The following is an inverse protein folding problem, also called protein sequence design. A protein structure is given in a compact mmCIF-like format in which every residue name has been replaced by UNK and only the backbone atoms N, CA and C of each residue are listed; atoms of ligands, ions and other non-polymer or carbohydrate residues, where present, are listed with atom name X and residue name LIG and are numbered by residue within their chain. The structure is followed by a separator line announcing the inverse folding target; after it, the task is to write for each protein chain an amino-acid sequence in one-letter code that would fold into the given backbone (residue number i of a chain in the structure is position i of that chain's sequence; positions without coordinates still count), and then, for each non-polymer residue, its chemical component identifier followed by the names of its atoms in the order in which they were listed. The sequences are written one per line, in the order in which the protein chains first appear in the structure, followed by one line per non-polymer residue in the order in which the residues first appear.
data_IF_431941748450
#
_entry.id   IF_431941748450
#
_cell.length_a   1.000
_cell.length_b   1.000
_cell.length_c   1.000
_cell.angle_alpha   90.00
_cell.angle_beta   90.00
_cell.angle_gamma   90.00
#
_symmetry.space_group_name_H-M   'P 1'
#
loop_
_entity.id
_entity.type
_entity.pdbx_description
1 polymer ?
#
# COMPACT_ATOMS: atom_id res chain seq x y z
N UNK A 1 -4.98 23.17 40.34
CA UNK A 1 -4.06 22.80 39.06
C UNK A 1 -4.70 22.33 38.03
N UNK A 2 -4.77 22.88 36.72
CA UNK A 2 -4.92 22.50 35.68
C UNK A 2 -4.02 21.42 34.69
N UNK A 3 -4.39 20.39 34.45
CA UNK A 3 -3.56 19.29 33.74
C UNK A 3 -3.68 19.75 32.51
N UNK A 4 -2.93 20.55 31.73
CA UNK A 4 -2.83 21.20 30.19
C UNK A 4 -3.64 19.18 29.57
N UNK A 5 -4.39 19.00 28.80
CA UNK A 5 -4.75 18.82 28.18
C UNK A 5 -3.93 18.85 26.86
N UNK A 6 -2.56 17.90 26.89
CA UNK A 6 -2.17 17.80 25.59
C UNK A 6 -3.23 17.19 24.11
N UNK A 7 -3.53 18.27 22.88
CA UNK A 7 -4.40 17.66 22.39
C UNK A 7 -4.08 16.69 21.85
N UNK A 8 -4.75 15.77 22.21
CA UNK A 8 -4.46 14.85 21.30
C UNK A 8 -4.15 14.37 20.24
N UNK A 9 -2.81 14.09 19.52
CA UNK A 9 -2.19 14.05 18.33
C UNK A 9 -2.20 12.85 18.03
N UNK A 10 -3.17 12.62 16.65
CA UNK A 10 -3.39 11.68 15.88
C UNK A 10 -1.93 11.06 15.02
N UNK A 11 -1.71 9.51 15.45
CA UNK A 11 -0.34 9.09 15.16
C UNK A 11 -0.82 8.11 14.46
N UNK A 12 -0.03 7.44 13.23
CA UNK A 12 -0.10 6.36 12.66
C UNK A 12 -0.08 5.10 13.34
N UNK A 13 -0.23 4.17 13.48
CA UNK A 13 0.02 2.51 14.12
C UNK A 13 0.92 1.76 13.19
N UNK A 14 1.36 0.67 13.77
CA UNK A 14 2.42 -0.12 12.85
C UNK A 14 1.29 -1.55 12.36
N UNK A 15 0.34 -1.30 12.71
CA UNK A 15 -1.04 -2.62 11.84
C UNK A 15 -2.05 -1.94 11.59
N UNK A 16 -2.70 -3.16 11.26
CA UNK A 16 -4.61 -2.68 10.35
C UNK A 16 -5.25 -2.49 11.31
N UNK A 17 -5.01 -3.50 12.82
CA UNK A 17 -5.85 -3.46 14.02
C UNK A 17 -5.98 -2.20 15.05
N UNK A 18 -4.55 -1.60 14.85
CA UNK A 18 -3.97 -0.54 15.34
C UNK A 18 -3.64 0.82 14.58
N UNK A 19 -4.27 1.41 13.58
CA UNK A 19 -3.73 1.63 12.32
C UNK A 19 -3.85 3.47 12.80
N UNK A 20 -4.83 4.19 13.21
CA UNK A 20 -4.76 4.90 14.23
C UNK A 20 -4.43 5.40 15.62
N UNK A 21 -4.21 6.12 16.01
CA UNK A 21 -4.24 6.28 17.52
C UNK A 21 -3.88 7.36 18.17
N UNK A 22 -5.02 7.76 18.96
CA UNK A 22 -5.27 8.92 19.41
C UNK A 22 -5.77 9.05 20.50
N UNK A 23 -4.96 9.30 21.31
CA UNK A 23 -4.68 9.49 22.85
C UNK A 23 -4.28 7.72 23.49
N UNK A 24 -5.01 7.13 24.08
CA UNK A 24 -4.87 5.77 24.35
C UNK A 24 -5.69 4.86 23.16
N UNK A 25 -6.77 5.75 22.71
CA UNK A 25 -7.45 4.86 21.75
C UNK A 25 -6.77 4.39 20.55
N UNK A 26 -7.12 3.28 19.93
CA UNK A 26 -6.58 2.72 18.82
C UNK A 26 -8.16 2.54 17.69
N UNK A 27 -7.80 2.76 16.49
CA UNK A 27 -8.54 2.93 15.85
C UNK A 27 -8.12 2.03 14.31
N UNK A 28 -9.02 1.39 13.54
CA UNK A 28 -8.75 0.77 12.29
C UNK A 28 -8.69 1.60 11.58
N UNK A 29 -7.76 1.21 10.52
CA UNK A 29 -8.40 1.74 9.13
C UNK A 29 -9.34 2.39 8.48
N UNK A 30 -10.44 1.80 8.71
CA UNK A 30 -11.70 1.66 8.21
C UNK A 30 -12.52 2.45 9.11
N UNK A 31 -12.21 3.01 10.00
CA UNK A 31 -12.65 4.00 11.39
C UNK A 31 -11.67 5.02 10.84
N UNK A 32 -11.22 5.34 10.05
CA UNK A 32 -10.45 7.24 9.61
C UNK A 32 -11.56 7.82 9.93
N UNK A 33 -13.10 7.85 9.41
CA UNK A 33 -14.21 8.69 9.49
C UNK A 33 -14.10 9.08 11.22
N UNK A 34 -13.91 8.23 12.06
CA UNK A 34 -14.09 8.66 13.55
C UNK A 34 -12.87 9.53 14.51
N UNK A 35 -11.24 9.52 13.49
CA UNK A 35 -10.27 9.74 14.08
C UNK A 35 -10.00 11.63 13.24
N UNK A 36 -11.00 11.64 12.30
CA UNK A 36 -10.40 13.10 11.73
C UNK A 36 -11.46 13.58 11.24
N UNK A 37 -11.69 15.07 12.49
CA UNK A 37 -12.56 15.41 12.56
C UNK A 37 -12.00 16.81 11.62
N UNK A 38 -11.10 17.35 10.77
CA UNK A 38 -10.93 18.13 9.78
C UNK A 38 -11.36 18.24 8.41
N UNK A 39 -12.00 18.61 7.57
CA UNK A 39 -12.70 18.50 6.66
C UNK A 39 -11.55 18.42 5.59
N UNK A 40 -10.77 18.98 5.80
CA UNK A 40 -9.57 19.03 4.73
C UNK A 40 -8.53 17.52 4.90
N UNK A 41 -8.64 17.18 6.23
CA UNK A 41 -7.82 15.70 6.68
C UNK A 41 -8.53 14.58 5.66
N UNK A 42 -9.82 14.77 6.05
CA UNK A 42 -10.52 13.89 5.46
C UNK A 42 -10.42 13.83 4.28
N UNK A 43 -10.34 14.76 3.35
CA UNK A 43 -10.01 14.95 1.61
C UNK A 43 -9.42 13.98 1.56
N UNK A 44 -8.00 14.63 2.51
CA UNK A 44 -6.50 13.79 2.00
C UNK A 44 -6.49 12.48 2.45
N UNK A 45 -7.47 11.94 3.38
CA UNK A 45 -7.84 10.71 3.98
C UNK A 45 -8.10 9.67 3.21
N UNK A 46 -9.44 10.12 2.16
CA UNK A 46 -9.77 9.56 1.91
C UNK A 46 -9.64 9.22 0.17
N UNK A 47 -8.51 10.26 -0.58
CA UNK A 47 -7.57 10.34 -1.82
C UNK A 47 -6.69 9.72 -1.22
N UNK A 48 -6.11 9.12 0.04
CA UNK A 48 -4.95 8.01 0.38
C UNK A 48 -5.72 6.57 0.19
N UNK A 49 -7.10 6.54 0.51
CA UNK A 49 -7.49 5.11 0.09
C UNK A 49 -7.97 5.05 -1.24
N UNK A 50 -8.23 6.10 -2.36
CA UNK A 50 -8.67 6.08 -3.14
C UNK A 50 -6.92 5.39 -3.70
N UNK A 51 -6.24 6.00 -3.72
CA UNK A 51 -5.26 5.61 -4.49
C UNK A 51 -4.59 4.16 -4.07
N UNK A 52 -4.88 3.82 -2.88
CA UNK A 52 -4.75 2.80 -2.08
C UNK A 52 -5.27 1.84 -2.80
N UNK A 53 -6.86 1.77 -3.42
CA UNK A 53 -7.07 0.98 -3.62
C UNK A 53 -6.96 0.74 -5.43
N UNK A 54 -6.76 1.37 -5.66
CA UNK A 54 -6.09 1.79 -7.39
C UNK A 54 -4.50 1.21 -7.78
N UNK A 55 -3.59 1.32 -6.24
CA UNK A 55 -2.80 0.47 -6.35
C UNK A 55 -2.68 -0.95 -5.99
N UNK A 56 -3.50 -1.63 -5.28
CA UNK A 56 -4.57 -3.58 -4.80
C UNK A 56 -4.68 -3.68 -6.16
N UNK A 57 -5.40 -3.07 -7.21
CA UNK A 57 -5.94 -3.71 -7.49
C UNK A 57 -5.28 -4.21 -9.19
N UNK A 58 -4.71 -2.67 -9.67
CA UNK A 58 -3.05 -2.87 -10.14
C UNK A 58 -2.02 -4.32 -10.05
N UNK A 59 -1.82 -4.18 -8.59
CA UNK A 59 -0.73 -4.83 -7.58
C UNK A 59 -1.34 -6.53 -8.38
N UNK A 60 -2.78 -6.47 -7.74
CA UNK A 60 -3.19 -7.78 -7.85
C UNK A 60 -3.12 -8.88 -9.25
N UNK A 61 -4.07 -7.70 -9.89
CA UNK A 61 -3.92 -8.47 -11.55
C UNK A 61 -2.31 -8.46 -12.13
N UNK A 62 -1.65 -7.64 -11.93
CA UNK A 62 -0.62 -7.72 -12.50
C UNK A 62 0.76 -9.07 -11.57
N UNK A 63 0.20 -9.12 -10.16
CA UNK A 63 0.68 -9.99 -10.03
C UNK A 63 0.30 -11.81 -9.87
N UNK A 64 -1.03 -11.42 -10.42
CA UNK A 64 -1.91 -12.71 -11.20
C UNK A 64 -1.17 -13.09 -12.92
N UNK A 65 -1.06 -12.04 -13.32
CA UNK A 65 -0.67 -12.18 -14.41
C UNK A 65 0.69 -12.68 -14.74
N UNK A 66 1.97 -12.33 -13.63
CA UNK A 66 3.17 -12.84 -13.75
C UNK A 66 3.07 -14.19 -13.03
N UNK A 67 2.36 -14.45 -11.96
CA UNK A 67 2.27 -15.77 -11.14
C UNK A 67 1.86 -16.73 -12.16
N UNK A 68 0.79 -16.67 -12.79
CA UNK A 68 0.45 -17.30 -14.38
C UNK A 68 1.33 -17.49 -14.95
N UNK A 69 1.97 -16.44 -15.34
CA UNK A 69 3.05 -16.33 -16.62
C UNK A 69 4.10 -17.21 -16.29
N UNK A 70 4.51 -17.38 -14.94
CA UNK A 70 5.79 -18.19 -14.37
C UNK A 70 5.59 -19.62 -14.40
N UNK A 71 3.97 -20.27 -13.94
CA UNK A 71 3.58 -21.45 -13.90
C UNK A 71 3.81 -21.58 -15.58
N UNK A 72 3.29 -20.97 -16.31
CA UNK A 72 3.06 -21.21 -17.56
C UNK A 72 4.29 -21.43 -18.62
N UNK A 73 5.21 -20.81 -18.29
CA UNK A 73 6.54 -20.89 -18.54
C UNK A 73 7.48 -22.56 -18.05
N UNK A 74 7.28 -22.50 -16.78
CA UNK A 74 7.92 -23.80 -16.27
C UNK A 74 7.11 -24.85 -17.08
N UNK A 75 6.23 -24.77 -17.33
CA UNK A 75 5.06 -26.29 -17.38
C UNK A 75 4.64 -26.35 -18.88
N UNK A 76 5.65 -25.09 -19.54
CA UNK A 76 5.75 -24.83 -21.37
C UNK A 76 6.12 -26.28 -21.77
N UNK A 77 6.81 -27.43 -21.66
CA UNK A 77 7.19 -28.82 -21.87
C UNK A 77 5.99 -29.44 -21.35
N UNK A 78 5.65 -30.63 -22.19
CA UNK A 78 4.12 -31.48 -21.82
C UNK A 78 5.19 -32.28 -22.86
N UNK A 79 4.90 -33.76 -22.16
CA UNK A 79 4.87 -34.83 -22.96
C UNK A 79 3.61 -35.58 -23.48
N UNK A 80 3.17 -35.30 -24.82
CA UNK A 80 2.48 -35.79 -25.57
C UNK A 80 2.42 -37.08 -26.64
N UNK A 81 1.52 -38.09 -26.17
CA UNK A 81 1.42 -39.35 -27.13
C UNK A 81 0.93 -39.23 -28.26
N UNK A 82 1.52 -39.39 -29.23
CA UNK A 82 1.27 -39.68 -30.76
C UNK A 82 1.18 -41.12 -31.12
N UNK A 83 0.42 -41.68 -31.15
CA UNK A 83 0.16 -43.29 -31.72
C UNK A 83 1.06 -44.26 -30.90
N UNK A 84 0.78 -44.16 -29.42
CA UNK A 84 1.23 -44.65 -28.48
C UNK A 84 3.23 -44.20 -28.18
N UNK A 85 3.12 -43.23 -29.06
CA UNK A 85 4.79 -42.97 -29.02
C UNK A 85 4.82 -41.26 -28.17
N UNK A 86 5.69 -41.43 -26.84
CA UNK A 86 5.77 -40.03 -26.21
C UNK A 86 6.67 -39.30 -27.00
N UNK A 87 6.09 -38.10 -27.14
CA UNK A 87 6.75 -36.57 -27.75
C UNK A 87 6.53 -35.60 -26.73
N UNK A 88 7.90 -34.85 -26.52
CA UNK A 88 7.67 -33.65 -25.93
C UNK A 88 7.45 -32.74 -26.86
N UNK A 89 6.45 -31.83 -26.49
CA UNK A 89 5.87 -30.68 -26.95
C UNK A 89 5.94 -29.49 -26.45
N UNK A 90 6.46 -28.30 -27.12
CA UNK A 90 6.72 -27.48 -26.38
C UNK A 90 5.67 -26.04 -26.72
N UNK A 91 4.86 -25.89 -25.90
CA UNK A 91 3.91 -24.71 -25.55
C UNK A 91 4.64 -23.82 -25.85
N UNK A 92 3.60 -22.15 -26.32
CA UNK A 92 4.12 -20.96 -26.24
C UNK A 92 3.95 -20.42 -24.34
N UNK A 93 5.36 -19.92 -24.12
CA UNK A 93 5.64 -19.61 -23.22
C UNK A 93 4.85 -18.51 -22.64
N UNK A 94 5.15 -18.11 -21.06
CA UNK A 94 4.26 -17.09 -20.30
C UNK A 94 5.02 -15.79 -20.18
N UNK A 95 6.15 -15.13 -20.95
CA UNK A 95 6.97 -13.95 -21.04
C UNK A 95 6.06 -13.05 -21.30
N UNK A 96 4.95 -13.24 -22.28
CA UNK A 96 4.25 -12.10 -22.52
C UNK A 96 3.00 -11.43 -21.57
N UNK A 97 2.91 -12.99 -20.75
CA UNK A 97 1.78 -12.42 -19.29
C UNK A 97 2.44 -11.60 -18.38
N UNK A 98 3.63 -12.40 -18.10
CA UNK A 98 5.05 -12.20 -16.97
C UNK A 98 4.93 -9.60 -17.47
N UNK A 99 5.08 -9.67 -18.48
CA UNK A 99 5.59 -8.01 -19.44
C UNK A 99 4.30 -7.82 -18.79
N UNK A 100 3.04 -8.23 -19.16
CA UNK A 100 2.12 -7.74 -19.35
C UNK A 100 1.69 -7.45 -17.82
N UNK A 101 2.15 -8.38 -16.54
CA UNK A 101 1.76 -8.07 -15.22
C UNK A 101 2.98 -7.21 -14.45
N UNK A 102 4.15 -6.92 -15.07
CA UNK A 102 4.89 -5.74 -14.56
C UNK A 102 4.59 -5.01 -15.28
N UNK A 103 4.04 -4.47 -16.68
CA UNK A 103 3.17 -3.42 -16.72
C UNK A 103 1.94 -2.57 -15.91
N UNK A 104 1.40 -3.94 -15.33
CA UNK A 104 -0.09 -3.65 -14.54
C UNK A 104 0.53 -2.77 -13.00
N UNK A 105 1.46 -3.56 -12.78
CA UNK A 105 1.97 -3.14 -11.05
C UNK A 105 2.89 -1.55 -11.33
N UNK A 106 3.55 -1.50 -12.28
CA UNK A 106 3.91 -0.26 -13.22
C UNK A 106 3.06 1.38 -13.09
N UNK A 107 1.88 0.13 -13.37
CA UNK A 107 0.51 1.48 -13.48
C UNK A 107 0.07 1.71 -12.17
N UNK A 108 -0.15 1.24 -11.17
CA UNK A 108 -0.04 0.45 -10.00
C UNK A 108 0.74 1.69 -8.69
N UNK A 109 1.80 1.58 -9.10
CA UNK A 109 3.46 2.43 -8.20
C UNK A 109 3.29 4.06 -8.07
N UNK A 110 2.53 4.83 -9.06
CA UNK A 110 2.95 5.76 -8.56
C UNK A 110 0.94 6.31 -7.14
N UNK A 111 0.36 5.41 -7.87
CA UNK A 111 -0.92 5.56 -6.71
C UNK A 111 -0.38 5.14 -5.07
N UNK A 112 0.45 4.15 -4.92
CA UNK A 112 0.59 3.76 -3.71
C UNK A 112 1.69 4.97 -3.11
N UNK A 113 2.64 5.81 -4.11
CA UNK A 113 3.27 6.66 -3.51
C UNK A 113 2.12 7.85 -3.15
N UNK A 114 1.23 8.05 -3.89
CA UNK A 114 0.34 8.96 -3.93
C UNK A 114 -0.36 8.56 -2.56
N UNK A 115 -0.83 7.51 -2.10
CA UNK A 115 -1.95 7.22 -1.63
C UNK A 115 -0.83 7.08 0.30
N UNK A 116 0.35 6.65 -0.12
CA UNK A 116 1.11 6.76 1.22
C UNK A 116 1.86 8.64 1.55
N UNK A 117 1.54 9.20 0.27
CA UNK A 117 1.78 11.19 0.67
C UNK A 117 0.46 11.80 0.53
N UNK A 118 -1.10 11.43 0.60
CA UNK A 118 -1.86 11.64 0.99
C UNK A 118 -2.15 11.45 2.50
N UNK A 119 -1.93 10.35 3.06
CA UNK A 119 -2.21 9.89 4.48
C UNK A 119 -1.41 10.65 5.32
N UNK A 120 -0.05 10.81 5.10
CA UNK A 120 1.25 11.33 6.08
C UNK A 120 0.72 12.85 6.18
N UNK A 121 -0.25 13.79 4.84
CA UNK A 121 -1.01 14.85 4.32
C UNK A 121 -1.97 15.08 5.35
N UNK A 122 -3.28 14.09 5.39
CA UNK A 122 -4.00 13.71 6.45
C UNK A 122 -3.88 13.94 7.85
N UNK A 123 -2.78 13.13 8.53
CA UNK A 123 -2.42 12.78 9.70
C UNK A 123 -1.50 14.42 10.14
N UNK A 124 -0.78 15.25 9.28
CA UNK A 124 -0.17 16.11 9.45
C UNK A 124 -1.10 17.59 9.47
N UNK A 125 -2.51 17.22 8.90
CA UNK A 125 -3.29 18.66 8.62
C UNK A 125 -4.26 18.20 9.58
N UNK A 126 -4.44 16.75 10.00
CA UNK A 126 -5.35 16.94 11.73
C UNK A 126 -4.73 17.87 12.77
N UNK A 127 -3.43 17.11 12.89
CA UNK A 127 -2.32 17.75 13.76
C UNK A 127 -2.28 19.49 13.85
N UNK A 128 -2.43 19.68 12.75
CA UNK A 128 -1.99 21.18 12.88
C UNK A 128 -3.52 21.77 13.19
N UNK A 129 -3.18 22.46 14.57
CA UNK A 129 -3.81 23.51 15.20
C UNK A 129 -3.81 24.86 14.34
N UNK A 130 -5.19 25.41 14.36
CA UNK A 130 -4.75 26.54 12.99
C UNK A 130 -4.58 28.03 14.14
N UNK A 131 -3.47 27.26 14.74
CA UNK A 131 -3.33 28.69 15.86
C UNK A 131 -2.07 28.56 16.65
N UNK A 132 -0.80 27.21 16.11
CA UNK A 132 0.56 27.43 16.38
C UNK A 132 1.39 27.03 15.36
N UNK A 133 1.65 27.68 14.62
CA UNK A 133 2.73 27.85 13.64
C UNK A 133 4.33 27.55 14.36
N UNK A 134 4.05 25.90 14.79
CA UNK A 134 5.45 25.20 15.30
C UNK A 134 5.87 24.66 14.12
N UNK A 135 6.82 25.09 13.13
CA UNK A 135 7.44 24.21 11.76
C UNK A 135 8.39 23.79 13.14
N UNK A 136 8.20 22.27 13.24
CA UNK A 136 9.65 21.47 13.66
C UNK A 136 9.78 20.48 12.92
N UNK A 137 10.66 19.87 12.13
CA UNK A 137 10.83 19.48 11.25
C UNK A 137 10.77 18.10 11.71
N UNK A 138 10.15 16.39 10.66
CA UNK A 138 10.87 15.46 11.30
C UNK A 138 10.32 14.36 9.81
N UNK A 139 11.21 13.76 9.23
CA UNK A 139 11.19 12.87 8.31
C UNK A 139 11.14 11.41 8.12
N UNK A 140 10.51 10.99 7.63
CA UNK A 140 10.10 9.48 7.06
C UNK A 140 11.06 8.48 6.12
N UNK A 141 11.62 7.82 5.80
CA UNK A 141 12.21 7.07 4.61
C UNK A 141 11.24 5.71 4.80
N UNK A 142 10.72 5.93 3.52
CA UNK A 142 10.12 4.31 3.26
C UNK A 142 10.75 3.26 2.47
N UNK A 143 10.91 1.83 3.14
CA UNK A 143 11.87 0.98 2.08
C UNK A 143 9.95 -0.10 1.83
N UNK A 144 10.46 -0.27 0.74
CA UNK A 144 9.17 -1.38 -0.09
C UNK A 144 9.88 -2.52 -0.21
N UNK A 145 9.80 -3.79 0.49
CA UNK A 145 9.65 -4.83 0.08
C UNK A 145 8.60 -5.47 0.43
N UNK A 146 8.14 -6.11 -0.88
CA UNK A 146 7.23 -7.22 -0.74
C UNK A 146 6.55 -8.16 0.04
N UNK A 147 7.24 -8.45 1.19
CA UNK A 147 6.51 -9.05 1.93
C UNK A 147 6.66 -8.46 3.90
N UNK A 148 6.66 -7.46 3.91
CA UNK A 148 7.16 -6.80 5.19
C UNK A 148 7.42 -5.21 5.16
N UNK A 149 6.46 -4.60 5.67
CA UNK A 149 6.60 -3.41 6.19
C UNK A 149 7.24 -2.99 7.37
N UNK A 150 8.78 -2.45 7.41
CA UNK A 150 9.42 -2.39 8.59
C UNK A 150 9.64 -0.97 8.58
N UNK A 151 9.82 -0.14 9.92
CA UNK A 151 10.14 1.50 9.93
C UNK A 151 11.49 1.43 10.79
N UNK A 152 12.32 2.01 10.45
CA UNK A 152 13.55 1.63 11.18
C UNK A 152 13.78 3.86 11.07
N UNK A 153 14.44 3.77 12.11
CA UNK A 153 14.81 4.68 12.95
C UNK A 153 16.38 5.36 13.14
N UNK A 154 16.66 6.15 12.46
CA UNK A 154 17.89 6.69 12.70
C UNK A 154 18.47 7.94 13.12
N UNK A 155 18.75 8.24 14.21
CA UNK A 155 19.55 9.23 14.80
C UNK A 155 20.34 10.39 14.53
#
# INVERSE_FOLDING_TARGET
MVFAQQPDSLKLGKSNREFFIKGDQKFRFSEYRKVFTNPEALGYMKKSNTNGTVAQVFGAIGGGLIGFGLVKEITKTKTVYYNGVAVKEKQKGGWGLIGAGLGAIGIGIPFAISSGKNLKKAVDTQNQNPGTDERKTTSYRLDLSGNSIGLTYNF
#
